data_IF_967273463239
#
_entry.id   IF_967273463239
#
_cell.length_a   1.000
_cell.length_b   1.000
_cell.length_c   1.000
_cell.angle_alpha   90.00
_cell.angle_beta   90.00
_cell.angle_gamma   90.00
#
_symmetry.space_group_name_H-M   'P 1'
#
loop_
_entity.id
_entity.type
_entity.pdbx_description
1 polymer ?
#
# COMPACT_ATOMS: atom_id res chain seq x y z
N UNK A 1 -3.45 -7.79 -27.11
CA UNK A 1 -3.27 -7.94 -25.57
C UNK A 1 -5.09 -8.30 -25.03
N UNK A 2 -5.46 -8.78 -24.35
CA UNK A 2 -6.34 -9.00 -23.56
C UNK A 2 -6.38 -7.83 -22.27
N UNK A 3 -7.14 -7.60 -21.92
CA UNK A 3 -7.17 -6.80 -20.58
C UNK A 3 -8.10 -6.94 -20.15
N UNK A 4 -8.67 -6.43 -18.60
CA UNK A 4 -9.76 -6.34 -17.89
C UNK A 4 -9.73 -4.75 -16.90
N UNK A 5 -10.15 -3.52 -17.09
CA UNK A 5 -10.41 -2.86 -16.44
C UNK A 5 -11.27 -2.89 -15.07
N UNK A 6 -10.58 -3.20 -13.71
CA UNK A 6 -11.91 -3.56 -12.53
C UNK A 6 -11.88 -1.87 -11.74
N UNK A 7 -12.79 -1.21 -12.03
CA UNK A 7 -13.51 -0.01 -11.52
C UNK A 7 -13.80 0.10 -10.00
N UNK A 8 -13.69 0.99 -9.47
CA UNK A 8 -14.13 1.10 -8.26
C UNK A 8 -15.19 2.62 -8.32
N UNK A 9 -16.81 2.06 -8.61
CA UNK A 9 -17.48 3.46 -8.56
C UNK A 9 -17.46 4.21 -7.36
N UNK A 10 -17.58 4.18 -6.20
CA UNK A 10 -17.26 4.50 -4.99
C UNK A 10 -16.11 5.30 -4.88
N UNK A 11 -15.08 5.22 -5.13
CA UNK A 11 -13.53 5.91 -5.73
C UNK A 11 -13.90 7.63 -5.62
N UNK A 12 -12.84 8.08 -4.68
CA UNK A 12 -13.10 9.63 -4.32
C UNK A 12 -13.48 10.21 -6.13
N UNK A 13 -12.45 10.07 -6.81
CA UNK A 13 -12.02 10.24 -7.99
C UNK A 13 -12.84 10.07 -9.24
N UNK A 14 -13.85 8.58 -9.27
CA UNK A 14 -14.31 8.06 -10.08
C UNK A 14 -15.80 8.66 -10.24
N UNK A 15 -15.88 8.49 -11.33
CA UNK A 15 -17.04 9.13 -12.26
C UNK A 15 -17.59 8.19 -13.59
N UNK A 16 -18.92 8.42 -13.81
CA UNK A 16 -19.05 7.50 -15.27
C UNK A 16 -18.55 7.95 -16.21
N UNK A 17 -18.52 9.24 -16.49
CA UNK A 17 -18.18 10.10 -17.64
C UNK A 17 -16.41 9.75 -17.56
N UNK A 18 -15.87 9.85 -16.39
CA UNK A 18 -14.38 9.69 -15.99
C UNK A 18 -14.36 8.19 -16.50
N UNK A 19 -14.95 6.95 -16.20
CA UNK A 19 -14.64 5.50 -16.29
C UNK A 19 -14.52 5.46 -17.44
N UNK A 20 -15.55 5.96 -18.84
CA UNK A 20 -15.91 6.26 -19.85
C UNK A 20 -14.82 6.29 -20.86
N UNK A 21 -14.75 7.75 -20.49
CA UNK A 21 -12.99 8.14 -20.84
C UNK A 21 -12.06 7.11 -21.03
N UNK A 22 -11.83 7.16 -20.00
CA UNK A 22 -10.24 6.35 -19.49
C UNK A 22 -10.48 4.81 -20.26
N UNK A 23 -11.85 4.03 -20.65
CA UNK A 23 -11.58 3.06 -20.96
C UNK A 23 -12.06 3.38 -22.25
N UNK A 24 -12.51 4.08 -23.00
CA UNK A 24 -12.38 4.35 -24.15
C UNK A 24 -11.52 4.27 -25.21
N UNK A 25 -10.42 5.60 -24.52
CA UNK A 25 -8.87 5.75 -24.24
C UNK A 25 -7.20 4.31 -24.62
N UNK A 26 -8.39 3.50 -23.46
CA UNK A 26 -7.49 2.23 -23.08
C UNK A 26 -7.96 1.10 -24.23
N UNK A 27 -9.16 1.28 -24.56
CA UNK A 27 -9.43 0.33 -26.10
C UNK A 27 -9.21 0.53 -27.20
N UNK A 28 -8.32 1.83 -27.79
CA UNK A 28 -7.73 1.99 -28.48
C UNK A 28 -6.44 0.96 -28.58
N UNK A 29 -5.89 0.68 -27.73
CA UNK A 29 -4.55 -0.22 -28.10
C UNK A 29 -4.78 -1.87 -26.95
N UNK A 30 -5.57 -1.83 -26.36
CA UNK A 30 -6.36 -3.09 -25.96
C UNK A 30 -7.94 -3.94 -26.30
N UNK A 31 -7.67 -5.14 -25.80
CA UNK A 31 -9.20 -5.39 -26.10
C UNK A 31 -9.74 -5.65 -24.86
N UNK A 32 -10.15 -4.57 -24.46
CA UNK A 32 -10.73 -4.61 -23.14
C UNK A 32 -12.10 -4.64 -22.48
N UNK A 33 -11.93 -5.14 -21.55
CA UNK A 33 -13.41 -5.96 -20.48
C UNK A 33 -13.16 -5.11 -19.46
N UNK A 34 -14.76 -4.46 -19.31
CA UNK A 34 -14.52 -3.19 -18.10
C UNK A 34 -15.90 -3.85 -17.07
N UNK A 35 -15.31 -3.74 -16.04
CA UNK A 35 -16.03 -4.67 -14.89
C UNK A 35 -15.92 -3.54 -13.68
N UNK A 36 -16.83 -3.57 -13.02
CA UNK A 36 -17.65 -2.73 -11.58
C UNK A 36 -17.46 -3.32 -10.49
N UNK A 37 -16.66 -2.68 -9.34
CA UNK A 37 -17.30 -3.74 -8.09
C UNK A 37 -18.61 -3.30 -7.90
N UNK A 38 -18.75 -3.97 -6.64
CA UNK A 38 -20.34 -3.99 -6.20
C UNK A 38 -20.14 -3.77 -4.79
N UNK A 39 -18.87 -4.59 -4.26
CA UNK A 39 -18.58 -4.71 -2.46
C UNK A 39 -17.62 -4.74 -2.07
N UNK A 40 -17.09 -4.93 -1.23
CA UNK A 40 -15.67 -5.22 -0.61
C UNK A 40 -15.27 -6.32 -0.56
N UNK A 41 -13.97 -7.28 -1.13
CA UNK A 41 -13.73 -8.27 -1.93
C UNK A 41 -14.22 -8.35 -2.95
N UNK A 42 -14.86 -8.08 -3.95
CA UNK A 42 -15.48 -8.00 -5.33
C UNK A 42 -14.22 -8.00 -6.44
N UNK A 43 -13.46 -6.83 -6.12
CA UNK A 43 -11.97 -6.39 -7.53
C UNK A 43 -11.45 -7.90 -6.48
N UNK A 44 -11.02 -8.53 -5.77
CA UNK A 44 -10.33 -9.61 -6.18
C UNK A 44 -10.57 -10.82 -6.57
N UNK A 45 -11.90 -10.95 -6.47
CA UNK A 45 -13.13 -12.09 -7.19
C UNK A 45 -12.74 -11.46 -8.46
N UNK A 46 -13.04 -10.26 -9.31
CA UNK A 46 -13.00 -10.09 -10.53
C UNK A 46 -11.15 -10.18 -10.99
N UNK A 47 -10.39 -9.55 -10.11
CA UNK A 47 -8.75 -10.34 -10.62
C UNK A 47 -8.79 -11.81 -10.86
N UNK A 48 -9.30 -12.75 -9.97
CA UNK A 48 -9.05 -14.08 -10.29
C UNK A 48 -9.78 -14.42 -11.89
N UNK A 49 -10.77 -13.97 -12.15
CA UNK A 49 -11.56 -14.29 -13.44
C UNK A 49 -10.89 -13.55 -14.30
N UNK A 50 -9.64 -12.33 -14.52
CA UNK A 50 -9.42 -11.97 -15.38
C UNK A 50 -8.23 -12.64 -15.20
N UNK A 51 -7.68 -13.67 -14.24
CA UNK A 51 -6.36 -14.41 -14.66
C UNK A 51 -6.93 -15.42 -15.29
N UNK A 52 -7.99 -16.41 -14.77
CA UNK A 52 -8.77 -17.30 -15.65
C UNK A 52 -8.65 -17.27 -16.88
N UNK A 53 -9.72 -16.00 -17.04
CA UNK A 53 -10.36 -15.58 -18.81
C UNK A 53 -8.62 -15.33 -19.46
N UNK A 54 -7.59 -15.52 -19.30
CA UNK A 54 -6.73 -15.04 -19.86
C UNK A 54 -6.62 -13.63 -19.88
N UNK A 55 -6.68 -12.57 -19.02
CA UNK A 55 -6.43 -11.17 -19.48
C UNK A 55 -4.89 -10.82 -19.24
N UNK A 56 -4.01 -10.47 -19.86
CA UNK A 56 -2.58 -10.14 -20.26
C UNK A 56 -2.35 -9.10 -19.55
N UNK A 57 -2.99 -8.19 -19.24
CA UNK A 57 -3.02 -7.09 -18.60
C UNK A 57 -4.62 -6.33 -17.25
N UNK A 58 -4.32 -6.39 -16.06
CA UNK A 58 -5.13 -5.66 -15.13
C UNK A 58 -5.08 -4.07 -14.82
N UNK A 59 -6.08 -2.96 -15.27
CA UNK A 59 -6.14 -2.13 -15.03
C UNK A 59 -7.19 -1.59 -13.97
N UNK A 60 -6.68 -1.28 -12.90
CA UNK A 60 -7.53 -0.82 -11.86
C UNK A 60 -7.62 0.70 -11.59
N UNK A 61 -8.99 1.21 -11.66
CA UNK A 61 -9.48 2.48 -11.27
C UNK A 61 -9.91 2.63 -10.02
N UNK A 62 -9.51 2.93 -8.68
CA UNK A 62 -9.80 3.15 -7.75
C UNK A 62 -8.67 3.66 -6.63
N UNK A 63 -8.85 3.12 -5.49
CA UNK A 63 -7.92 3.52 -4.25
C UNK A 63 -7.18 2.32 -3.89
N UNK A 64 -6.32 2.68 -2.88
CA UNK A 64 -5.64 2.00 -2.19
C UNK A 64 -6.01 0.36 -2.18
N UNK A 65 -7.26 0.65 -1.44
CA UNK A 65 -8.03 -0.72 -0.78
C UNK A 65 -8.51 -1.39 -2.58
N UNK A 66 -8.75 -1.25 -3.31
CA UNK A 66 -8.94 -1.93 -4.36
C UNK A 66 -8.23 -2.23 -5.07
N UNK A 67 -6.69 -1.26 -5.05
CA UNK A 67 -5.53 -2.16 -5.27
C UNK A 67 -5.14 -3.32 -4.92
N UNK A 68 -5.33 -2.99 -3.70
CA UNK A 68 -4.89 -4.49 -2.81
C UNK A 68 -5.59 -5.56 -2.62
N UNK A 69 -6.97 -5.42 -2.80
CA UNK A 69 -8.12 -6.61 -3.23
C UNK A 69 -7.37 -6.92 -4.67
N UNK A 70 -7.63 -6.54 -5.90
CA UNK A 70 -6.96 -6.96 -6.87
C UNK A 70 -5.49 -7.76 -6.90
N UNK A 71 -4.49 -7.10 -6.13
CA UNK A 71 -3.45 -7.88 -5.84
C UNK A 71 -3.38 -9.18 -5.45
N UNK A 72 -4.37 -9.35 -4.36
CA UNK A 72 -4.51 -10.48 -3.63
C UNK A 72 -5.54 -11.46 -4.44
N UNK A 73 -5.86 -10.95 -5.40
CA UNK A 73 -6.77 -11.53 -6.38
C UNK A 73 -6.00 -12.34 -7.19
N UNK A 74 -4.86 -11.75 -8.06
CA UNK A 74 -4.10 -11.57 -8.72
C UNK A 74 -2.87 -13.45 -8.42
N UNK A 75 -2.55 -12.98 -6.76
CA UNK A 75 -1.85 -13.77 -6.09
C UNK A 75 -2.60 -14.88 -5.61
N UNK A 76 -3.63 -15.10 -5.60
CA UNK A 76 -4.51 -16.14 -4.92
C UNK A 76 -4.88 -16.72 -6.34
N UNK A 77 -4.78 -16.34 -7.65
CA UNK A 77 -5.07 -17.25 -8.49
C UNK A 77 -3.63 -18.39 -8.88
N UNK A 78 -2.54 -18.20 -8.28
CA UNK A 78 -1.26 -18.64 -8.96
C UNK A 78 -1.17 -18.91 -9.94
N UNK A 79 -1.01 -17.76 -10.90
CA UNK A 79 -0.70 -18.20 -12.25
C UNK A 79 0.77 -18.10 -12.28
N UNK A 80 1.79 -17.70 -11.66
CA UNK A 80 3.22 -17.80 -11.78
C UNK A 80 3.28 -16.68 -12.63
N UNK A 81 4.29 -17.25 -13.92
CA UNK A 81 4.97 -16.15 -14.83
C UNK A 81 3.76 -16.02 -15.65
N UNK A 82 2.69 -16.41 -15.92
CA UNK A 82 1.43 -16.37 -16.96
C UNK A 82 0.71 -15.08 -16.01
N UNK A 83 0.71 -14.77 -15.40
CA UNK A 83 -0.01 -13.72 -14.57
C UNK A 83 0.37 -12.36 -14.86
N UNK A 84 -1.09 -11.80 -14.90
CA UNK A 84 -1.19 -10.07 -15.73
C UNK A 84 -0.70 -9.24 -15.03
N UNK A 85 -0.03 -8.12 -16.59
CA UNK A 85 0.50 -7.43 -15.52
C UNK A 85 -0.61 -6.44 -14.43
N UNK A 86 -0.16 -5.49 -13.82
CA UNK A 86 -1.38 -4.88 -12.88
C UNK A 86 -0.67 -2.94 -13.58
N UNK A 87 -1.91 -2.62 -13.81
CA UNK A 87 -1.54 -0.97 -13.97
C UNK A 87 -2.66 -0.46 -13.15
N UNK A 88 -2.24 0.63 -12.80
CA UNK A 88 -2.73 0.87 -11.72
C UNK A 88 -3.18 2.80 -12.21
N UNK A 89 -4.74 2.95 -12.11
CA UNK A 89 -5.39 4.67 -12.22
C UNK A 89 -5.85 5.08 -11.03
N UNK A 90 -5.05 6.21 -10.85
CA UNK A 90 -5.34 6.58 -9.19
C UNK A 90 -6.89 7.28 -9.26
N UNK A 91 -7.68 7.02 -7.86
CA UNK A 91 -8.98 6.71 -7.70
C UNK A 91 -9.62 7.41 -6.51
N UNK A 92 -8.86 6.75 -5.50
CA UNK A 92 -8.71 7.17 -4.28
C UNK A 92 -8.08 8.70 -3.82
N UNK A 93 -8.18 8.87 -2.78
CA UNK A 93 -7.70 9.94 -1.88
C UNK A 93 -6.06 10.51 -2.22
N UNK A 94 -5.37 8.82 -1.62
CA UNK A 94 -3.88 8.76 -1.16
C UNK A 94 -3.18 8.53 -2.53
N UNK A 95 -3.92 7.23 -3.10
CA UNK A 95 -2.78 6.23 -3.80
C UNK A 95 -1.81 5.81 -3.88
N UNK A 96 -1.48 5.85 -2.36
CA UNK A 96 0.23 5.58 -1.96
C UNK A 96 1.02 4.64 -3.04
N UNK A 97 0.01 2.90 -3.47
CA UNK A 97 0.84 2.67 -4.14
C UNK A 97 0.96 2.58 -5.41
N UNK A 98 -0.03 3.65 -6.30
CA UNK A 98 0.24 3.69 -7.70
C UNK A 98 1.20 5.12 -7.84
N UNK A 99 1.38 6.12 -6.95
CA UNK A 99 2.21 7.23 -6.62
C UNK A 99 3.73 6.80 -6.15
N UNK A 100 3.80 5.32 -5.63
CA UNK A 100 4.99 5.23 -5.27
C UNK A 100 5.85 4.28 -6.60
N UNK A 101 5.20 3.96 -7.37
CA UNK A 101 4.80 3.30 -9.09
C UNK A 101 5.05 4.19 -9.78
N UNK A 102 5.40 5.66 -9.37
CA UNK A 102 5.57 7.08 -10.69
C UNK A 102 4.15 7.17 -11.61
N UNK A 103 3.17 6.88 -11.24
CA UNK A 103 1.77 7.38 -11.77
C UNK A 103 1.60 8.76 -11.46
N UNK A 104 0.97 9.27 -12.52
CA UNK A 104 0.52 10.74 -11.93
C UNK A 104 -0.48 10.25 -11.49
N UNK A 105 -0.98 11.83 -10.38
CA UNK A 105 -1.97 11.54 -9.38
C UNK A 105 -3.28 11.57 -10.39
N UNK A 106 -3.54 12.22 -11.17
CA UNK A 106 -4.54 12.57 -12.03
C UNK A 106 -4.89 11.38 -13.05
N UNK A 107 -5.63 10.64 -12.61
CA UNK A 107 -6.45 9.49 -13.49
C UNK A 107 -6.05 9.72 -14.95
N UNK A 108 -6.39 10.36 -15.41
CA UNK A 108 -6.15 11.01 -17.16
C UNK A 108 -4.92 10.53 -17.36
N UNK A 109 -3.70 11.48 -16.78
CA UNK A 109 -2.22 11.59 -16.98
C UNK A 109 -2.10 10.43 -16.97
N UNK A 110 -2.09 9.89 -15.49
CA UNK A 110 -1.82 7.79 -15.81
C UNK A 110 -2.80 7.22 -16.69
N UNK A 111 -3.43 7.37 -17.57
CA UNK A 111 -4.14 6.99 -18.41
C UNK A 111 -2.60 6.96 -19.66
N UNK A 112 -2.66 8.13 -20.23
CA UNK A 112 -2.01 8.62 -20.96
C UNK A 112 -0.47 7.77 -20.81
N UNK A 113 0.13 7.75 -19.60
CA UNK A 113 1.40 7.01 -19.49
C UNK A 113 1.44 5.26 -19.36
N UNK A 114 0.08 4.57 -19.10
CA UNK A 114 -0.03 3.42 -19.89
C UNK A 114 -0.53 3.45 -21.01
N UNK A 115 -0.77 3.87 -21.99
CA UNK A 115 -1.12 4.06 -23.15
C UNK A 115 0.27 4.29 -24.11
N UNK A 116 1.20 5.17 -23.49
CA UNK A 116 2.48 5.53 -23.71
C UNK A 116 3.59 4.16 -23.86
N UNK A 117 3.22 3.70 -22.14
CA UNK A 117 3.89 2.49 -21.82
C UNK A 117 3.80 0.91 -23.38
N UNK A 118 1.97 0.95 -23.66
CA UNK A 118 1.66 -0.12 -24.14
C UNK A 118 2.72 0.31 -25.57
N UNK A 119 2.03 1.33 -26.31
CA UNK A 119 2.39 1.76 -27.71
C UNK A 119 4.55 1.32 -27.95
N UNK A 120 5.16 1.62 -26.55
CA UNK A 120 6.22 1.44 -26.76
C UNK A 120 6.97 0.25 -26.49
N UNK A 121 5.44 -0.62 -25.91
CA UNK A 121 6.11 -1.91 -25.83
C UNK A 121 6.94 -2.04 -24.66
N UNK A 122 6.95 -0.92 -23.54
CA UNK A 122 7.79 -1.32 -22.16
C UNK A 122 7.51 -2.62 -21.54
N UNK A 123 8.47 -3.00 -20.87
CA UNK A 123 8.82 -4.36 -20.34
C UNK A 123 8.14 -3.70 -18.83
N UNK A 124 6.94 -4.56 -17.95
CA UNK A 124 6.54 -4.35 -16.68
C UNK A 124 7.95 -4.33 -15.93
N UNK A 125 8.02 -3.55 -15.11
CA UNK A 125 8.58 -4.08 -13.24
C UNK A 125 8.08 -4.52 -12.83
N UNK A 126 8.95 -5.90 -12.20
CA UNK A 126 8.88 -7.01 -11.78
C UNK A 126 9.16 -6.33 -10.12
N UNK A 127 8.32 -6.44 -9.05
CA UNK A 127 8.29 -5.96 -7.73
C UNK A 127 8.36 -6.91 -6.45
N UNK A 128 8.58 -6.56 -5.59
CA UNK A 128 8.84 -7.83 -4.18
C UNK A 128 6.66 -7.04 -3.85
N UNK A 129 6.60 -8.19 -2.73
CA UNK A 129 5.33 -7.46 -2.51
C UNK A 129 5.90 -7.87 -0.87
N UNK A 130 5.06 -7.46 0.66
CA UNK A 130 5.08 -7.48 1.60
C UNK A 130 3.92 -8.57 1.83
N UNK A 131 4.17 -9.79 2.83
CA UNK A 131 3.04 -10.99 2.78
C UNK A 131 3.17 -10.98 4.84
N UNK A 132 1.80 -10.94 4.87
CA UNK A 132 1.29 -11.35 6.33
C UNK A 132 0.40 -12.14 6.40
N UNK A 133 0.50 -13.54 6.73
CA UNK A 133 -0.80 -14.57 6.74
C UNK A 133 -0.60 -15.00 5.22
N UNK A 134 -1.68 -14.63 4.61
CA UNK A 134 -2.33 -14.95 3.97
C UNK A 134 -2.53 -13.89 2.38
N UNK A 135 -2.28 -12.85 3.44
CA UNK A 135 -2.85 -11.32 3.14
C UNK A 135 -1.36 -10.78 2.15
N UNK A 136 -1.10 -10.34 1.08
CA UNK A 136 -0.03 -9.33 0.44
C UNK A 136 -0.47 -7.97 0.93
N UNK A 137 0.22 -7.22 1.09
CA UNK A 137 0.43 -5.66 1.08
C UNK A 137 1.44 -4.91 -0.29
N UNK A 138 1.02 -3.95 -0.45
CA UNK A 138 1.58 -3.32 -1.54
C UNK A 138 2.67 -2.05 -1.03
N UNK A 139 2.24 -1.18 0.10
CA UNK A 139 2.60 -0.10 0.42
C UNK A 139 3.21 -0.75 2.14
N UNK A 140 2.41 -0.85 3.18
CA UNK A 140 2.71 -0.90 4.56
C UNK A 140 1.58 -1.90 4.84
N UNK A 141 2.07 -2.74 6.34
CA UNK A 141 1.18 -2.86 7.18
C UNK A 141 1.89 -2.97 8.71
N UNK A 142 1.30 -2.87 10.14
CA UNK A 142 1.63 -2.54 11.19
C UNK A 142 0.62 -3.17 12.16
N UNK A 143 1.57 -3.04 13.08
CA UNK A 143 0.86 -3.63 14.68
C UNK A 143 1.25 -2.67 16.00
N UNK A 144 -0.19 -2.87 16.30
CA UNK A 144 -0.19 -1.47 17.93
C UNK A 144 -0.88 -0.61 17.87
N UNK A 145 -0.77 0.54 17.92
CA UNK A 145 -0.89 2.18 18.08
C UNK A 145 -1.87 2.25 16.72
N UNK A 146 -0.81 1.90 15.40
CA UNK A 146 -1.49 2.34 14.04
C UNK A 146 -2.63 1.89 14.13
N UNK A 147 -3.17 0.47 14.07
CA UNK A 147 -3.99 -0.08 14.03
C UNK A 147 -5.36 0.17 14.49
N UNK A 148 -5.28 0.65 16.09
CA UNK A 148 -5.95 1.05 16.21
C UNK A 148 -6.61 2.39 16.05
N UNK A 149 -5.04 3.24 15.10
CA UNK A 149 -5.98 4.26 14.78
C UNK A 149 -6.74 4.43 13.56
N UNK A 150 -6.10 3.29 12.82
CA UNK A 150 -6.98 2.75 11.23
C UNK A 150 -8.53 2.46 11.68
N UNK A 151 -8.67 1.46 12.67
CA UNK A 151 -9.87 1.02 13.18
C UNK A 151 -10.51 2.34 13.53
N UNK A 152 -10.29 3.17 14.20
CA UNK A 152 -11.26 4.53 14.74
C UNK A 152 -11.21 5.33 13.23
N UNK A 153 -10.49 4.83 12.11
CA UNK A 153 -11.09 5.68 11.19
C UNK A 153 -11.94 4.96 10.20
N UNK A 154 -12.30 3.67 10.52
CA UNK A 154 -12.35 2.54 9.82
C UNK A 154 -14.23 2.82 10.12
N UNK A 155 -14.56 2.91 11.45
CA UNK A 155 -15.55 2.60 12.18
C UNK A 155 -16.26 4.37 11.98
N UNK A 156 -15.77 5.12 11.40
CA UNK A 156 -15.81 6.41 11.77
C UNK A 156 -16.28 6.35 9.67
N UNK A 157 -15.63 5.88 9.11
CA UNK A 157 -16.22 5.65 7.53
C UNK A 157 -17.46 4.69 7.10
N UNK A 158 -17.92 3.90 8.14
CA UNK A 158 -18.76 3.27 8.26
C UNK A 158 -20.16 4.15 8.51
N UNK A 159 -20.13 5.39 9.56
CA UNK A 159 -20.86 6.23 10.20
C UNK A 159 -21.35 7.05 8.29
N UNK A 160 -20.69 7.28 7.60
CA UNK A 160 -20.76 8.22 6.42
C UNK A 160 -20.07 9.68 6.42
N UNK A 161 -19.48 9.84 7.63
CA UNK A 161 -18.97 10.65 7.61
C UNK A 161 -17.73 11.20 6.97
N UNK A 162 -17.27 12.64 6.50
CA UNK A 162 -16.09 12.83 6.04
C UNK A 162 -15.02 12.92 7.12
N UNK A 163 -14.27 11.71 6.33
CA UNK A 163 -12.57 11.78 6.31
C UNK A 163 -11.80 12.21 6.09
N UNK A 164 -10.61 13.77 6.78
CA UNK A 164 -9.55 14.56 6.67
C UNK A 164 -8.67 13.95 7.36
N UNK A 165 -7.56 14.29 6.81
CA UNK A 165 -5.79 14.10 7.16
C UNK A 165 -5.76 15.18 8.41
N UNK A 166 -6.46 15.96 8.93
CA UNK A 166 -6.58 16.13 10.63
C UNK A 166 -7.61 15.23 11.39
N UNK A 167 -7.79 14.97 10.70
CA UNK A 167 -8.98 13.67 12.03
C UNK A 167 -7.81 12.35 12.31
N UNK A 168 -6.97 11.93 10.85
CA UNK A 168 -6.13 10.63 11.24
C UNK A 168 -5.04 11.30 12.54
N UNK A 169 -4.75 12.38 12.26
CA UNK A 169 -4.05 13.45 13.48
C UNK A 169 -4.17 13.14 14.45
N UNK A 170 -5.67 13.54 14.77
CA UNK A 170 -6.28 14.08 15.69
C UNK A 170 -6.39 12.39 16.85
N UNK A 171 -6.62 11.81 16.03
CA UNK A 171 -6.90 10.11 16.54
C UNK A 171 -5.39 9.68 16.73
N UNK A 172 -4.77 9.69 16.16
CA UNK A 172 -3.37 9.25 16.32
C UNK A 172 -2.97 9.82 17.93
N UNK A 173 -3.30 11.25 18.03
CA UNK A 173 -2.43 12.09 18.92
C UNK A 173 -3.80 11.25 20.42
N UNK A 174 -4.88 11.08 20.19
CA UNK A 174 -6.05 10.88 21.39
C UNK A 174 -5.50 9.16 21.59
N UNK A 175 -5.22 8.54 20.86
CA UNK A 175 -4.83 7.51 21.20
C UNK A 175 -3.46 7.27 22.06
N UNK A 176 -2.74 8.39 21.07
CA UNK A 176 -1.20 7.89 22.05
C UNK A 176 -1.75 8.41 23.58
N UNK A 177 -2.59 8.89 23.71
CA UNK A 177 -2.68 9.63 25.53
C UNK A 177 -3.63 8.46 25.77
N UNK A 178 -4.25 7.70 25.34
CA UNK A 178 -5.40 6.53 25.97
C UNK A 178 -4.14 5.37 25.96
N UNK A 179 -3.23 5.06 25.74
CA UNK A 179 -2.58 3.91 25.21
C UNK A 179 -1.30 3.85 26.41
N UNK A 180 -2.12 2.26 26.94
CA UNK A 180 -0.74 2.26 28.26
C UNK A 180 0.43 2.10 27.33
N UNK A 181 1.31 3.27 28.52
CA UNK A 181 2.50 3.22 27.53
C UNK A 181 3.81 1.98 28.00
N UNK A 182 3.24 0.54 28.36
CA UNK A 182 3.61 -0.19 28.49
C UNK A 182 3.86 -0.98 27.13
N UNK A 183 5.29 -1.76 27.06
CA UNK A 183 5.82 -1.82 25.93
C UNK A 183 5.34 -3.30 25.73
N UNK A 184 4.63 -4.18 24.30
CA UNK A 184 3.86 -5.44 24.27
C UNK A 184 4.44 -5.86 23.29
N UNK A 185 5.61 -5.35 23.01
CA UNK A 185 6.06 -6.17 21.16
C UNK A 185 7.58 -6.75 21.77
N UNK A 186 7.66 -7.45 20.83
CA UNK A 186 8.73 -8.19 21.02
C UNK A 186 9.12 -8.49 19.32
N UNK A 187 10.16 -7.74 18.58
CA UNK A 187 10.19 -8.25 17.35
C UNK A 187 12.14 -9.00 16.94
N UNK A 188 11.58 -9.90 15.96
CA UNK A 188 12.89 -10.24 15.29
C UNK A 188 12.99 -9.96 13.97
N UNK A 189 13.53 -9.63 13.46
CA UNK A 189 14.35 -9.26 12.21
C UNK A 189 15.17 -10.39 11.48
N UNK A 190 14.75 -11.04 10.69
CA UNK A 190 15.48 -11.36 9.56
C UNK A 190 16.09 -13.44 10.18
N UNK A 191 14.93 -13.68 10.90
CA UNK A 191 15.31 -15.03 12.25
C UNK A 191 16.50 -14.47 13.03
N UNK A 192 16.97 -13.25 13.40
CA UNK A 192 17.81 -12.34 13.92
C UNK A 192 17.57 -12.48 15.92
N UNK A 193 18.41 -12.33 16.34
CA UNK A 193 18.18 -12.22 18.34
C UNK A 193 16.36 -11.50 18.73
N UNK A 194 15.49 -11.94 19.43
CA UNK A 194 14.37 -11.04 19.98
C UNK A 194 15.00 -9.63 20.44
N UNK A 195 14.22 -8.60 19.90
CA UNK A 195 14.64 -7.28 20.42
C UNK A 195 13.00 -6.96 21.57
N UNK A 196 12.90 -7.03 22.40
CA UNK A 196 11.41 -7.30 23.85
C UNK A 196 11.45 -5.13 23.66
N UNK A 197 10.34 -5.01 24.76
CA UNK A 197 10.39 -3.28 24.72
C UNK A 197 10.10 -2.45 23.09
N UNK A 198 8.99 -2.89 22.58
CA UNK A 198 8.77 -2.17 21.49
C UNK A 198 7.19 -1.84 22.00
N UNK A 199 6.69 -0.59 21.17
CA UNK A 199 5.60 -0.33 21.67
C UNK A 199 4.56 -0.37 19.87
N UNK A 200 4.99 -0.05 18.95
CA UNK A 200 4.77 0.19 17.57
C UNK A 200 5.42 -0.54 16.96
N UNK A 201 5.18 -1.50 15.70
CA UNK A 201 5.74 -1.86 14.23
C UNK A 201 4.87 -1.16 13.11
N UNK A 202 5.85 -0.55 12.13
CA UNK A 202 5.30 -0.68 11.38
C UNK A 202 6.08 -1.37 10.35
N UNK A 203 5.70 -2.31 9.27
CA UNK A 203 6.28 -2.52 8.14
C UNK A 203 5.87 -1.96 7.04
N UNK A 204 6.59 -1.56 5.72
CA UNK A 204 6.74 -0.95 4.43
C UNK A 204 7.21 -1.99 3.25
N UNK A 205 6.34 -1.85 2.46
CA UNK A 205 7.29 -2.63 1.07
C UNK A 205 7.62 -1.31 0.40
N UNK A 206 7.11 -0.15 0.30
CA UNK A 206 7.31 0.96 -0.51
C UNK A 206 7.98 2.27 0.65
N UNK A 207 8.32 3.20 -0.52
CA UNK A 207 8.55 4.57 0.22
C UNK A 207 7.91 5.15 -0.86
N UNK A 208 7.39 6.56 -0.36
CA UNK A 208 6.51 6.68 0.96
C UNK A 208 5.93 5.84 1.44
N UNK A 209 5.94 5.52 2.94
CA UNK A 209 4.84 4.87 3.85
C UNK A 209 3.41 5.77 3.43
N UNK A 210 3.27 7.02 3.79
CA UNK A 210 2.37 7.86 3.19
C UNK A 210 2.32 9.16 2.76
N UNK A 211 1.26 9.90 2.18
CA UNK A 211 1.10 10.89 2.01
C UNK A 211 0.62 12.22 2.65
N UNK A 212 1.09 13.23 3.39
CA UNK A 212 0.14 14.19 3.71
C UNK A 212 -0.22 15.35 3.10
N UNK A 213 -1.46 14.77 2.40
CA UNK A 213 -1.91 15.93 0.68
C UNK A 213 -0.74 15.26 -0.33
N UNK A 214 -0.07 16.63 -0.88
CA UNK A 214 1.12 16.02 -1.93
C UNK A 214 2.75 15.53 -1.21
N UNK A 215 2.48 16.08 -0.03
CA UNK A 215 4.54 15.58 1.03
C UNK A 215 3.96 14.31 1.72
N UNK A 216 5.33 13.50 0.83
CA UNK A 216 5.68 12.22 1.29
C UNK A 216 6.09 11.67 3.02
N UNK A 217 5.34 11.30 3.50
CA UNK A 217 6.22 10.95 4.65
C UNK A 217 6.66 9.73 4.60
N UNK A 218 8.12 9.82 4.89
CA UNK A 218 9.42 8.91 4.90
C UNK A 218 9.47 8.47 6.04
N UNK A 219 9.24 7.11 6.29
CA UNK A 219 9.43 5.51 7.39
C UNK A 219 10.81 5.47 7.03
N UNK A 220 11.38 4.97 5.85
CA UNK A 220 12.01 4.49 5.60
C UNK A 220 12.73 4.70 4.25
N UNK A 221 13.39 5.81 3.54
CA UNK A 221 13.81 6.18 2.64
C UNK A 221 14.44 5.47 1.57
N UNK A 222 14.88 4.28 2.23
CA UNK A 222 15.96 3.30 1.17
C UNK A 222 15.16 2.33 1.21
N UNK A 223 13.87 1.85 1.48
CA UNK A 223 12.95 1.26 1.08
C UNK A 223 12.47 1.21 -0.63
N UNK A 224 13.17 0.10 -1.22
CA UNK A 224 12.41 -0.03 -2.56
C UNK A 224 11.21 -1.20 -3.03
N UNK A 225 10.81 -0.89 -3.76
CA UNK A 225 9.66 -2.45 -4.25
C UNK A 225 10.39 -3.35 -5.01
N UNK A 226 11.46 -3.11 -5.00
CA UNK A 226 12.41 -4.28 -5.79
C UNK A 226 13.01 -4.95 -5.00
N UNK A 227 13.28 -4.40 -3.57
CA UNK A 227 13.74 -5.23 -2.45
C UNK A 227 13.23 -5.80 -1.51
N UNK A 228 13.71 -5.69 -0.17
CA UNK A 228 13.02 -6.29 1.05
C UNK A 228 12.14 -5.09 1.56
N UNK A 229 11.84 -5.35 2.92
CA UNK A 229 10.93 -4.71 3.38
C UNK A 229 11.64 -3.49 4.47
N UNK A 230 10.75 -2.04 4.44
CA UNK A 230 11.21 -1.26 5.73
C UNK A 230 10.73 -1.31 6.89
N UNK A 231 11.60 -1.63 7.95
CA UNK A 231 11.11 -1.65 8.68
C UNK A 231 11.04 -0.57 10.09
N UNK A 232 10.37 0.04 10.54
CA UNK A 232 10.23 1.04 11.40
C UNK A 232 9.46 0.95 12.55
N UNK A 233 10.04 0.95 14.20
CA UNK A 233 9.94 0.87 15.31
C UNK A 233 9.84 1.84 16.45
N UNK A 234 9.04 1.89 17.52
CA UNK A 234 9.52 2.83 18.41
C UNK A 234 9.80 1.73 19.44
N UNK A 235 10.96 2.19 20.39
CA UNK A 235 11.36 1.11 21.74
C UNK A 235 10.80 2.68 23.06
N UNK A 236 10.35 3.28 22.51
CA UNK A 236 9.90 4.71 23.81
C UNK A 236 8.85 5.47 22.78
N UNK A 237 8.02 5.67 23.86
CA UNK A 237 6.84 6.82 23.48
C UNK A 237 7.08 7.96 24.24
N UNK A 238 8.11 8.13 24.87
CA UNK A 238 8.29 9.33 25.22
C UNK A 238 8.15 10.57 24.34
N UNK A 239 7.47 11.14 25.41
CA UNK A 239 7.31 12.61 24.22
C UNK A 239 8.11 13.20 23.73
N UNK A 240 8.80 13.96 23.98
CA UNK A 240 10.13 14.52 23.55
C UNK A 240 10.63 13.53 22.11
N UNK A 241 10.53 12.33 22.47
CA UNK A 241 11.32 11.25 20.93
C UNK A 241 10.21 11.41 20.46
N UNK A 242 8.99 10.67 20.37
CA UNK A 242 8.03 11.06 19.44
C UNK A 242 7.98 12.57 18.51
N UNK A 243 7.80 13.92 19.35
CA UNK A 243 7.68 15.11 19.04
C UNK A 243 9.01 14.75 17.81
N UNK A 244 10.27 14.59 18.41
CA UNK A 244 11.50 14.47 17.51
C UNK A 244 11.23 13.99 16.13
N UNK A 245 10.85 12.27 15.86
CA UNK A 245 10.78 11.52 15.08
C UNK A 245 9.11 11.98 14.41
N UNK A 246 8.45 12.64 14.88
CA UNK A 246 7.40 13.17 14.24
C UNK A 246 7.50 14.46 13.16
N UNK A 247 8.47 15.40 13.87
CA UNK A 247 8.54 16.67 13.35
C UNK A 247 9.95 16.16 12.00
N UNK A 248 10.77 14.82 12.56
CA UNK A 248 11.31 14.36 10.87
C UNK A 248 10.74 13.87 9.88
N UNK A 249 9.48 12.84 10.38
CA UNK A 249 9.30 12.85 9.27
C UNK A 249 8.14 13.53 8.53
N UNK A 250 8.20 14.92 9.00
CA UNK A 250 7.40 15.81 7.89
C UNK A 250 8.40 16.51 7.06
N UNK A 251 9.50 16.15 7.50
CA UNK A 251 10.74 16.62 6.38
C UNK A 251 10.64 15.98 5.07
N UNK A 252 10.49 16.88 4.03
CA UNK A 252 11.05 16.51 2.95
C UNK A 252 12.30 15.85 2.59
N UNK A 253 13.01 15.57 3.01
CA UNK A 253 14.25 14.70 2.61
C UNK A 253 14.27 13.60 4.15
N UNK A 254 14.11 13.51 4.80
CA UNK A 254 14.37 13.12 6.71
C UNK A 254 14.82 11.66 6.37
N UNK A 255 15.70 11.46 7.05
CA UNK A 255 16.05 10.13 7.25
C UNK A 255 15.76 10.40 8.87
N UNK A 256 14.73 9.52 9.19
CA UNK A 256 14.47 9.18 10.90
C UNK A 256 15.43 8.89 11.54
N UNK A 257 15.62 9.40 13.11
CA UNK A 257 16.40 8.81 13.86
C UNK A 257 16.27 9.01 15.15
N UNK A 258 16.09 8.26 16.51
CA UNK A 258 15.95 8.50 17.51
C UNK A 258 16.57 7.25 18.36
N UNK A 259 17.06 7.82 19.42
CA UNK A 259 17.62 6.88 21.10
C UNK A 259 16.42 5.59 20.86
N UNK A 260 15.20 5.85 20.36
CA UNK A 260 13.82 5.50 20.39
C UNK A 260 13.19 4.86 19.60
N UNK A 261 13.93 4.83 18.25
CA UNK A 261 13.80 4.47 17.08
C UNK A 261 14.55 3.02 16.36
N UNK A 262 14.02 1.99 16.04
CA UNK A 262 14.90 1.20 15.67
C UNK A 262 14.40 1.22 14.46
N UNK A 263 14.97 1.21 13.64
CA UNK A 263 15.03 1.22 11.61
C UNK A 263 15.62 0.45 11.06
N UNK A 264 14.97 -0.39 9.90
CA UNK A 264 16.22 -0.96 9.25
C UNK A 264 15.63 -1.34 7.59
N UNK A 265 16.27 -0.76 6.80
CA UNK A 265 15.60 -0.68 5.23
C UNK A 265 16.04 -2.38 4.60
N UNK A 266 15.24 -2.81 3.93
CA UNK A 266 15.51 -4.41 2.76
C UNK A 266 16.18 -5.34 3.76
N UNK A 267 15.03 -5.14 4.87
CA UNK A 267 14.90 -6.87 5.28
C UNK A 267 13.91 -7.63 5.32
N UNK A 268 14.42 -9.06 4.78
CA UNK A 268 13.38 -9.89 4.39
C UNK A 268 12.56 -11.08 4.82
N UNK A 269 12.62 -10.49 6.48
CA UNK A 269 11.58 -11.24 7.36
C UNK A 269 11.27 -10.12 8.29
N UNK A 270 10.11 -9.93 9.14
CA UNK A 270 10.21 -9.11 11.02
C UNK A 270 9.28 -10.06 11.42
N UNK A 271 9.54 -11.04 12.61
CA UNK A 271 8.19 -11.90 13.45
C UNK A 271 8.75 -10.24 14.44
N UNK A 272 7.03 -9.90 14.96
CA UNK A 272 6.36 -9.87 16.26
C UNK A 272 5.48 -10.82 17.29
N UNK A 273 5.96 -10.85 18.43
CA UNK A 273 5.04 -11.50 19.18
C UNK A 273 4.81 -10.44 19.96
N UNK A 274 3.41 -10.95 20.35
CA UNK A 274 3.06 -9.71 21.52
C UNK A 274 2.44 -10.14 22.51
N UNK A 275 2.97 -9.61 24.15
CA UNK A 275 2.71 -9.80 24.92
C UNK A 275 1.00 -9.81 25.51
N UNK A 276 0.41 -9.04 25.03
CA UNK A 276 -0.98 -9.19 24.68
C UNK A 276 -1.43 -8.60 23.10
N UNK A 277 -2.93 -9.42 22.90
CA UNK A 277 -3.26 -9.17 21.40
C UNK A 277 -3.50 -7.64 21.04
N UNK A 278 -2.78 -7.23 20.38
CA UNK A 278 -2.81 -5.85 19.57
C UNK A 278 -3.28 -5.94 17.69
N UNK A 279 -3.87 -5.01 17.67
CA UNK A 279 -4.34 -4.63 16.35
C UNK A 279 -3.87 -4.68 15.07
N UNK A 280 -3.84 -5.28 13.79
CA UNK A 280 -3.09 -5.40 12.78
C UNK A 280 -3.93 -4.70 11.69
N UNK A 281 -3.24 -3.90 11.05
CA UNK A 281 -3.20 -3.53 10.02
C UNK A 281 -2.66 -3.94 8.67
N UNK A 282 -3.06 -3.51 7.17
CA UNK A 282 -2.44 -3.89 6.08
C UNK A 282 -3.05 -2.96 5.17
N UNK A 283 -2.15 -2.08 4.54
CA UNK A 283 -2.45 -1.25 3.48
C UNK A 283 -3.84 -0.68 3.89
N UNK A 284 -3.89 -0.05 5.13
CA UNK A 284 -4.99 1.08 6.34
C UNK A 284 -6.67 0.03 6.25
N UNK A 285 -6.65 -1.07 6.10
CA UNK A 285 -7.83 -2.35 6.21
C UNK A 285 -6.96 -2.47 7.77
N UNK A 286 -7.80 -2.48 8.91
CA UNK A 286 -8.15 -3.12 10.12
C UNK A 286 -8.44 -4.37 9.93
N UNK A 287 -7.40 -5.74 10.02
CA UNK A 287 -7.76 -6.79 10.09
C UNK A 287 -7.98 -7.61 11.46
N UNK A 288 -8.35 -6.83 12.44
CA UNK A 288 -8.78 -7.42 14.00
C UNK A 288 -7.16 -7.41 15.08
N UNK A 289 -7.85 -8.17 15.74
CA UNK A 289 -6.20 -8.06 16.96
C UNK A 289 -5.66 -10.23 16.54
N UNK A 290 -3.90 -9.66 16.86
CA UNK A 290 -3.40 -10.82 16.44
C UNK A 290 -2.28 -10.74 18.20
N UNK A 291 -2.25 -12.07 18.20
CA UNK A 291 -1.21 -12.62 19.54
C UNK A 291 0.38 -12.45 19.05
N UNK A 292 0.75 -12.24 17.66
CA UNK A 292 1.59 -11.94 16.85
C UNK A 292 1.49 -11.88 15.51
N UNK A 293 2.17 -11.56 15.18
CA UNK A 293 2.52 -11.44 13.40
C UNK A 293 3.87 -11.93 12.46
N UNK A 294 4.26 -12.38 11.53
CA UNK A 294 5.51 -12.32 10.71
C UNK A 294 4.95 -11.95 9.35
N UNK A 295 5.57 -10.73 8.99
CA UNK A 295 5.43 -10.10 7.53
C UNK A 295 6.80 -10.83 7.15
N UNK A 296 6.63 -10.93 5.80
CA UNK A 296 7.76 -11.78 4.74
C UNK A 296 7.99 -10.85 3.49
N UNK A 297 9.61 -10.89 3.09
CA UNK A 297 9.38 -10.31 1.64
C UNK A 297 9.16 -11.37 0.83
N UNK A 298 7.95 -11.04 0.18
CA UNK A 298 8.01 -11.71 -1.44
C UNK A 298 8.55 -11.46 -2.61
N UNK A 299 10.20 -11.97 -2.90
CA UNK A 299 10.54 -11.04 -4.17
C UNK A 299 9.77 -11.52 -5.51
N UNK A 300 9.92 -10.70 -6.83
CA UNK A 300 9.50 -10.48 -7.98
C UNK A 300 7.98 -11.81 -7.95
N UNK A 301 7.15 -11.00 -7.28
CA UNK A 301 5.89 -11.07 -6.63
C UNK A 301 4.77 -10.90 -7.73
N UNK A 302 5.00 -9.68 -8.29
CA UNK A 302 3.83 -8.91 -9.02
C UNK A 302 4.48 -7.95 -9.91
N UNK A 303 4.22 -8.07 -11.15
CA UNK A 303 4.35 -7.30 -12.12
C UNK A 303 3.66 -6.41 -12.70
N UNK A 304 4.48 -4.77 -12.67
CA UNK A 304 3.45 -3.64 -12.76
C UNK A 304 3.78 -2.80 -13.96
N UNK A 305 2.80 -2.72 -14.78
CA UNK A 305 2.97 -1.58 -16.07
C UNK A 305 3.41 0.09 -15.36
N UNK A 306 4.22 0.78 -15.54
CA UNK A 306 4.43 1.71 -14.81
C UNK A 306 4.86 3.04 -16.21
N UNK A 307 4.32 4.04 -15.48
CA UNK A 307 4.63 5.24 -17.23
C UNK A 307 6.32 5.17 -17.52
N UNK A 308 6.61 5.53 -18.89
CA UNK A 308 7.71 5.25 -19.62
C UNK A 308 8.73 6.60 -18.47
N UNK A 309 9.96 6.32 -18.55
CA UNK A 309 10.76 6.67 -17.58
C UNK A 309 11.43 8.31 -18.66
N UNK A 310 11.21 8.92 -17.62
CA UNK A 310 11.94 10.52 -18.09
C UNK A 310 12.81 10.65 -19.72
N UNK A 311 13.76 10.02 -19.07
CA UNK A 311 15.23 9.26 -20.00
C UNK A 311 14.59 8.76 -21.30
N UNK A 312 13.75 7.64 -21.04
CA UNK A 312 12.98 7.41 -22.38
C UNK A 312 12.08 7.94 -23.48
N UNK A 313 12.36 9.44 -23.18
CA UNK A 313 11.19 9.58 -23.67
C UNK A 313 11.72 11.22 -24.76
N UNK A 314 12.91 11.09 -24.65
CA UNK A 314 13.76 12.20 -25.64
C UNK A 314 14.38 11.41 -27.10
N UNK A 315 13.45 10.35 -27.13
CA UNK A 315 13.99 9.71 -28.62
C UNK A 315 12.73 10.37 -29.64
#
# INVERSE_FOLDING_TARGET
MRAMMIVNPHATATTERRRDLLAHALAAEVRLIVAQTTARGHAAELAVKAVVGGAELIVVHGGDGTVNEVVNGIMSADAGKDAPMLAVLPGGSTNVFARAMGMAADPVLATEQILEALVVRQPPRTISLGRVDDRYFTFNAGLGIDAEVVKAVEDRRATGKPISNLLHARKAFTQYFRTDHHPRLTISVDDGPPRPGVHLVFVSNVDPWTYFQSRPIRTNPGTTADAGLGLFALTSLRLPGVLRVAGQLLRRHATPSSRGLLRSDNVNSVAVTCRDPVGLQVDGDYLGVRDGARFDSVPDALRVLTGVPAALRSE
#
